data_IF_714470068349
#
_entry.id   IF_714470068349
#
_cell.length_a   1.000
_cell.length_b   1.000
_cell.length_c   1.000
_cell.angle_alpha   90.00
_cell.angle_beta   90.00
_cell.angle_gamma   90.00
#
_symmetry.space_group_name_H-M   'P 1'
#
loop_
_entity.id
_entity.type
_entity.pdbx_description
1 polymer ?
2 non-polymer ?
3 water ?
#
# COMPACT_ATOMS: atom_id res chain seq x y z
N UNK A 2 9.78 2.52 15.34
CA UNK A 2 9.07 1.31 15.84
C UNK A 2 9.61 0.04 15.20
N UNK A 3 9.01 -1.09 15.58
CA UNK A 3 9.39 -2.39 15.04
C UNK A 3 8.31 -2.80 14.05
N UNK A 4 7.15 -2.18 14.21
CA UNK A 4 6.00 -2.44 13.37
C UNK A 4 6.14 -1.71 12.04
N UNK A 5 7.07 -0.77 11.98
CA UNK A 5 7.27 0.02 10.78
C UNK A 5 8.00 -0.70 9.65
N UNK A 6 7.57 -0.43 8.42
CA UNK A 6 8.14 -1.06 7.24
C UNK A 6 7.97 -0.27 5.95
N UNK A 7 8.72 -0.68 4.93
CA UNK A 7 8.66 -0.08 3.61
C UNK A 7 7.92 -1.07 2.72
N UNK A 8 7.10 -0.54 1.82
CA UNK A 8 6.31 -1.34 0.89
C UNK A 8 7.07 -1.38 -0.41
N UNK A 9 7.56 -2.56 -0.76
CA UNK A 9 8.42 -2.78 -1.93
C UNK A 9 7.88 -3.59 -3.11
N UNK A 10 8.12 -3.09 -4.33
CA UNK A 10 7.72 -3.83 -5.51
C UNK A 10 9.01 -4.29 -6.17
N UNK A 11 9.20 -5.60 -6.17
CA UNK A 11 10.37 -6.24 -6.74
C UNK A 11 10.62 -5.93 -8.21
N UNK A 12 9.58 -5.98 -9.04
CA UNK A 12 9.76 -5.72 -10.46
C UNK A 12 10.33 -4.34 -10.77
N UNK A 13 9.80 -3.31 -10.13
CA UNK A 13 10.27 -1.94 -10.36
C UNK A 13 11.44 -1.55 -9.46
N UNK A 14 11.65 -2.33 -8.39
CA UNK A 14 12.71 -2.01 -7.44
C UNK A 14 12.42 -0.66 -6.81
N UNK A 15 11.17 -0.44 -6.44
CA UNK A 15 10.77 0.83 -5.83
C UNK A 15 9.86 0.63 -4.63
N UNK A 16 9.84 1.63 -3.76
CA UNK A 16 9.03 1.60 -2.56
C UNK A 16 7.97 2.69 -2.59
N UNK A 17 6.84 2.42 -1.96
CA UNK A 17 5.76 3.39 -1.92
C UNK A 17 6.24 4.63 -1.17
N UNK A 18 5.76 5.80 -1.60
CA UNK A 18 6.17 7.05 -0.99
C UNK A 18 4.99 8.00 -0.81
N UNK A 19 4.68 8.32 0.44
CA UNK A 19 3.59 9.23 0.77
C UNK A 19 4.04 10.66 0.55
N UNK A 20 3.47 11.31 -0.46
CA UNK A 20 3.84 12.68 -0.76
C UNK A 20 2.88 13.67 -0.10
N UNK A 21 1.61 13.29 0.02
CA UNK A 21 0.62 14.15 0.66
C UNK A 21 -0.69 13.37 0.83
N UNK A 22 -1.65 13.95 1.54
CA UNK A 22 -2.92 13.27 1.76
C UNK A 22 -3.56 12.82 0.45
N UNK A 23 -3.38 13.60 -0.61
CA UNK A 23 -3.97 13.27 -1.90
C UNK A 23 -2.92 12.76 -2.89
N UNK A 24 -1.76 12.34 -2.40
CA UNK A 24 -0.71 11.88 -3.31
C UNK A 24 0.21 10.85 -2.67
N UNK A 25 0.17 9.64 -3.21
CA UNK A 25 1.00 8.54 -2.73
C UNK A 25 1.59 7.89 -3.98
N UNK A 26 2.88 8.08 -4.18
CA UNK A 26 3.56 7.54 -5.36
C UNK A 26 4.66 6.55 -4.96
N UNK A 27 5.74 6.49 -5.73
CA UNK A 27 6.84 5.58 -5.44
C UNK A 27 8.16 6.31 -5.56
N UNK A 28 9.20 5.72 -4.99
CA UNK A 28 10.52 6.31 -5.04
C UNK A 28 11.59 5.26 -4.77
N UNK A 29 12.83 5.61 -5.07
CA UNK A 29 13.94 4.71 -4.81
C UNK A 29 13.85 4.44 -3.30
N UNK A 30 13.95 3.18 -2.90
CA UNK A 30 13.83 2.81 -1.48
C UNK A 30 14.89 3.38 -0.55
N UNK A 31 14.43 4.03 0.51
CA UNK A 31 15.32 4.59 1.51
C UNK A 31 14.69 4.32 2.87
N UNK A 32 15.27 3.41 3.67
CA UNK A 32 14.74 3.06 5.00
C UNK A 32 14.73 4.22 6.00
N UNK A 33 15.43 5.31 5.67
CA UNK A 33 15.50 6.48 6.56
C UNK A 33 14.47 7.56 6.22
N UNK A 34 13.79 7.42 5.09
CA UNK A 34 12.79 8.41 4.69
C UNK A 34 11.47 8.15 5.40
N UNK A 35 11.04 9.09 6.24
CA UNK A 35 9.78 8.96 6.97
C UNK A 35 8.59 8.72 6.05
N UNK A 36 8.56 9.44 4.92
CA UNK A 36 7.47 9.31 3.96
C UNK A 36 7.34 7.93 3.35
N UNK A 37 8.37 7.09 3.50
CA UNK A 37 8.31 5.74 2.96
C UNK A 37 7.93 4.72 4.03
N UNK A 38 7.77 5.20 5.26
CA UNK A 38 7.42 4.31 6.36
C UNK A 38 5.92 4.17 6.62
N UNK A 39 5.49 2.92 6.79
CA UNK A 39 4.09 2.61 7.06
C UNK A 39 4.03 1.54 8.15
N UNK A 40 2.83 1.38 8.70
CA UNK A 40 2.63 0.37 9.72
C UNK A 40 1.16 0.05 9.85
N UNK A 41 0.86 -1.23 10.07
CA UNK A 41 -0.51 -1.67 10.26
C UNK A 41 -0.95 -1.10 11.59
N UNK A 42 -2.15 -0.54 11.64
CA UNK A 42 -2.66 0.01 12.89
C UNK A 42 -3.91 -0.78 13.27
N UNK A 43 -4.12 -1.88 12.55
CA UNK A 43 -5.24 -2.78 12.80
C UNK A 43 -5.13 -3.96 11.86
N UNK A 44 -6.10 -4.87 11.90
CA UNK A 44 -6.09 -6.05 11.05
C UNK A 44 -6.29 -5.73 9.59
N UNK A 45 -6.77 -4.53 9.27
CA UNK A 45 -7.03 -4.16 7.88
C UNK A 45 -6.50 -2.81 7.43
N UNK A 46 -5.94 -2.02 8.35
CA UNK A 46 -5.46 -0.68 7.96
C UNK A 46 -3.97 -0.44 8.09
N UNK A 47 -3.40 0.20 7.07
CA UNK A 47 -1.99 0.56 7.07
C UNK A 47 -1.94 2.08 7.14
N UNK A 48 -1.14 2.59 8.07
CA UNK A 48 -1.02 4.03 8.25
C UNK A 48 0.34 4.53 7.78
N UNK A 49 0.34 5.67 7.10
CA UNK A 49 1.57 6.30 6.65
C UNK A 49 2.13 6.90 7.92
N UNK A 50 3.40 6.65 8.22
CA UNK A 50 3.98 7.19 9.44
C UNK A 50 4.16 8.70 9.37
N UNK A 51 4.63 9.18 8.22
CA UNK A 51 4.84 10.60 8.02
C UNK A 51 3.57 11.44 8.15
N UNK A 52 2.42 10.89 7.76
CA UNK A 52 1.17 11.66 7.83
C UNK A 52 0.14 11.22 8.88
N UNK A 53 0.34 10.05 9.48
CA UNK A 53 -0.60 9.55 10.48
C UNK A 53 -1.98 9.45 9.86
N UNK A 54 -2.00 9.05 8.59
CA UNK A 54 -3.25 8.88 7.87
C UNK A 54 -3.19 7.49 7.25
N UNK A 55 -4.35 6.88 7.03
CA UNK A 55 -4.45 5.52 6.49
C UNK A 55 -4.65 5.43 4.98
N UNK A 56 -3.97 4.48 4.34
CA UNK A 56 -4.07 4.27 2.91
C UNK A 56 -5.51 3.89 2.56
N UNK A 57 -6.09 4.59 1.57
CA UNK A 57 -7.45 4.31 1.17
C UNK A 57 -7.81 4.74 -0.24
N UNK A 58 -9.07 4.54 -0.60
CA UNK A 58 -9.56 4.90 -1.93
C UNK A 58 -10.93 5.55 -1.81
N UNK A 59 -11.29 6.40 -2.79
CA UNK A 59 -12.60 7.09 -2.80
C UNK A 59 -13.74 6.06 -2.92
N UNK A 60 -13.51 5.04 -3.74
CA UNK A 60 -14.49 3.98 -3.94
C UNK A 60 -13.73 2.75 -4.41
N UNK A 61 -14.41 1.61 -4.45
CA UNK A 61 -13.78 0.36 -4.88
C UNK A 61 -13.96 0.19 -6.38
N UNK A 62 -13.24 1.00 -7.15
CA UNK A 62 -13.32 0.92 -8.60
C UNK A 62 -11.96 0.79 -9.24
N UNK A 63 -11.96 0.21 -10.44
CA UNK A 63 -10.75 0.02 -11.21
C UNK A 63 -10.19 1.41 -11.50
N UNK A 64 -8.88 1.56 -11.32
CA UNK A 64 -8.16 2.82 -11.55
C UNK A 64 -8.42 3.92 -10.52
N UNK A 65 -8.98 3.55 -9.38
CA UNK A 65 -9.21 4.53 -8.33
C UNK A 65 -7.84 4.79 -7.71
N UNK A 66 -7.57 6.04 -7.36
CA UNK A 66 -6.28 6.38 -6.76
C UNK A 66 -6.21 6.01 -5.29
N UNK A 67 -5.07 5.48 -4.87
CA UNK A 67 -4.87 5.11 -3.48
C UNK A 67 -4.13 6.26 -2.80
N UNK A 68 -4.80 6.95 -1.89
CA UNK A 68 -4.16 8.06 -1.18
C UNK A 68 -4.38 7.95 0.34
N UNK A 69 -4.26 9.06 1.07
CA UNK A 69 -4.39 9.02 2.52
C UNK A 69 -5.66 9.61 3.12
N UNK A 70 -6.29 8.85 4.01
CA UNK A 70 -7.50 9.30 4.68
C UNK A 70 -7.42 9.15 6.20
N UNK A 71 -8.16 9.98 6.91
CA UNK A 71 -8.18 9.91 8.36
C UNK A 71 -8.49 8.45 8.72
N UNK A 72 -7.66 7.84 9.56
CA UNK A 72 -7.89 6.45 9.93
C UNK A 72 -9.26 6.32 10.59
N UNK A 73 -10.01 5.31 10.16
CA UNK A 73 -11.35 5.06 10.65
C UNK A 73 -11.70 3.57 10.53
N UNK A 74 -11.72 2.88 11.66
CA UNK A 74 -12.01 1.45 11.72
C UNK A 74 -13.26 1.00 10.98
N UNK A 75 -14.22 1.90 10.82
CA UNK A 75 -15.47 1.54 10.15
C UNK A 75 -15.49 1.76 8.64
N UNK A 76 -14.53 2.52 8.13
CA UNK A 76 -14.47 2.77 6.69
C UNK A 76 -14.16 1.51 5.90
N UNK A 77 -15.06 1.16 5.00
CA UNK A 77 -14.88 -0.02 4.18
C UNK A 77 -14.06 0.32 2.94
N UNK A 78 -13.44 1.49 2.94
CA UNK A 78 -12.64 1.92 1.79
C UNK A 78 -11.17 2.09 2.12
N UNK A 79 -10.79 1.73 3.34
CA UNK A 79 -9.39 1.79 3.75
C UNK A 79 -8.99 0.46 4.38
N UNK A 80 -9.70 -0.60 3.99
CA UNK A 80 -9.44 -1.95 4.48
C UNK A 80 -8.71 -2.76 3.41
N UNK A 81 -7.55 -3.30 3.77
CA UNK A 81 -6.74 -4.08 2.85
C UNK A 81 -6.50 -5.50 3.35
N UNK A 82 -6.00 -6.36 2.47
CA UNK A 82 -5.70 -7.74 2.84
C UNK A 82 -4.70 -8.34 1.86
N UNK A 83 -4.06 -9.41 2.29
CA UNK A 83 -3.08 -10.09 1.46
C UNK A 83 -3.75 -11.24 0.72
N UNK A 84 -3.47 -11.34 -0.57
CA UNK A 84 -4.02 -12.39 -1.39
C UNK A 84 -2.89 -13.42 -1.47
N UNK A 85 -2.89 -14.25 -2.50
CA UNK A 85 -1.85 -15.26 -2.68
C UNK A 85 -0.55 -14.63 -3.17
N UNK A 86 0.57 -15.29 -2.90
CA UNK A 86 1.91 -14.85 -3.31
C UNK A 86 2.19 -13.34 -3.41
N UNK A 87 2.08 -12.65 -2.28
CA UNK A 87 2.34 -11.22 -2.14
C UNK A 87 1.42 -10.27 -2.91
N UNK A 88 0.39 -10.82 -3.56
CA UNK A 88 -0.58 -9.99 -4.27
C UNK A 88 -1.29 -9.27 -3.13
N UNK A 89 -1.46 -7.97 -3.28
CA UNK A 89 -2.08 -7.15 -2.24
C UNK A 89 -3.23 -6.31 -2.79
N UNK A 90 -4.31 -6.21 -2.01
CA UNK A 90 -5.46 -5.44 -2.46
C UNK A 90 -6.54 -5.12 -1.45
N UNK A 91 -7.59 -4.45 -1.92
CA UNK A 91 -8.71 -4.06 -1.08
C UNK A 91 -9.43 -5.27 -0.52
N UNK A 92 -9.68 -5.24 0.78
CA UNK A 92 -10.34 -6.34 1.48
C UNK A 92 -11.67 -6.71 0.83
N UNK A 93 -11.78 -7.96 0.40
CA UNK A 93 -13.01 -8.43 -0.20
C UNK A 93 -13.27 -8.11 -1.66
N UNK A 94 -12.29 -7.56 -2.36
CA UNK A 94 -12.48 -7.24 -3.77
C UNK A 94 -11.31 -7.72 -4.61
N UNK A 95 -11.55 -7.91 -5.89
CA UNK A 95 -10.49 -8.34 -6.79
C UNK A 95 -9.86 -7.13 -7.46
N UNK A 96 -9.50 -6.15 -6.63
CA UNK A 96 -8.85 -4.92 -7.08
C UNK A 96 -7.57 -4.79 -6.28
N UNK A 97 -6.44 -4.65 -6.98
CA UNK A 97 -5.14 -4.59 -6.32
C UNK A 97 -4.35 -3.30 -6.25
N UNK A 98 -3.59 -3.20 -5.17
CA UNK A 98 -2.70 -2.09 -4.90
C UNK A 98 -1.75 -2.24 -6.09
N UNK A 99 -1.79 -1.28 -7.02
CA UNK A 99 -1.00 -1.35 -8.25
C UNK A 99 -0.15 -0.13 -8.61
N UNK A 100 0.99 -0.38 -9.27
CA UNK A 100 1.90 0.68 -9.72
C UNK A 100 2.63 0.27 -10.99
N UNK A 101 2.68 1.14 -12.00
CA UNK A 101 3.42 0.80 -13.21
C UNK A 101 2.71 0.95 -14.54
N UNK A 102 1.39 0.95 -14.54
CA UNK A 102 0.64 1.09 -15.80
C UNK A 102 0.40 2.55 -16.19
N UNK A 103 0.43 2.85 -17.49
CA UNK A 103 0.16 4.20 -18.02
C UNK A 103 0.98 5.40 -17.55
N UNK A 104 2.21 5.22 -17.08
CA UNK A 104 2.98 6.38 -16.63
C UNK A 104 2.23 7.12 -15.54
N UNK A 105 1.36 6.42 -14.83
CA UNK A 105 0.61 7.02 -13.74
C UNK A 105 1.51 6.90 -12.51
N UNK A 106 1.88 8.03 -11.91
CA UNK A 106 2.76 8.02 -10.74
C UNK A 106 2.12 7.60 -9.42
N UNK A 107 0.83 7.85 -9.26
CA UNK A 107 0.16 7.50 -8.03
C UNK A 107 -0.24 6.03 -7.97
N UNK A 108 -0.28 5.47 -6.77
CA UNK A 108 -0.71 4.09 -6.61
C UNK A 108 -2.17 4.03 -7.03
N UNK A 109 -2.54 2.97 -7.75
CA UNK A 109 -3.90 2.78 -8.25
C UNK A 109 -4.44 1.41 -7.89
N UNK A 110 -5.76 1.30 -7.93
CA UNK A 110 -6.40 0.03 -7.70
C UNK A 110 -6.43 -0.50 -9.14
N UNK A 111 -6.10 -1.77 -9.32
CA UNK A 111 -6.07 -2.33 -10.66
C UNK A 111 -6.61 -3.75 -10.65
N UNK A 112 -7.24 -4.14 -11.76
CA UNK A 112 -7.80 -5.48 -11.92
C UNK A 112 -6.73 -6.54 -12.14
N UNK A 113 -5.67 -6.17 -12.85
CA UNK A 113 -4.60 -7.12 -13.11
C UNK A 113 -3.92 -7.60 -11.84
N UNK A 114 -3.52 -8.86 -11.82
CA UNK A 114 -2.85 -9.45 -10.66
C UNK A 114 -1.42 -9.88 -10.97
N UNK A 115 -0.73 -9.15 -11.84
CA UNK A 115 0.64 -9.50 -12.19
C UNK A 115 1.70 -9.00 -11.22
N UNK A 116 2.93 -8.86 -11.71
CA UNK A 116 4.06 -8.41 -10.91
C UNK A 116 3.89 -7.03 -10.29
N UNK A 117 3.07 -6.19 -10.93
CA UNK A 117 2.88 -4.82 -10.46
C UNK A 117 1.85 -4.67 -9.36
N UNK A 118 1.14 -5.76 -9.06
CA UNK A 118 0.15 -5.78 -8.01
C UNK A 118 0.69 -6.59 -6.84
N UNK A 119 1.96 -6.95 -6.91
CA UNK A 119 2.55 -7.73 -5.83
C UNK A 119 3.55 -6.89 -5.05
N UNK A 120 3.44 -6.93 -3.73
CA UNK A 120 4.29 -6.14 -2.86
C UNK A 120 4.85 -6.92 -1.69
N UNK A 121 6.06 -6.57 -1.28
CA UNK A 121 6.71 -7.25 -0.16
C UNK A 121 7.19 -6.24 0.87
N UNK A 122 7.46 -6.72 2.08
CA UNK A 122 8.00 -5.86 3.13
C UNK A 122 9.48 -5.70 2.73
N UNK A 123 9.91 -4.47 2.50
CA UNK A 123 11.29 -4.20 2.08
C UNK A 123 12.29 -4.90 2.99
N UNK A 124 13.26 -5.59 2.38
CA UNK A 124 14.25 -6.31 3.15
C UNK A 124 13.89 -7.78 3.39
N UNK A 125 12.72 -8.20 2.92
CA UNK A 125 12.28 -9.59 3.09
C UNK A 125 11.69 -10.18 1.82
N UNK A 126 11.26 -11.43 1.94
CA UNK A 126 10.62 -12.14 0.84
C UNK A 126 9.21 -12.42 1.37
N UNK A 127 8.74 -11.55 2.28
CA UNK A 127 7.43 -11.70 2.90
C UNK A 127 6.42 -10.67 2.38
N UNK A 128 5.14 -11.01 2.45
CA UNK A 128 4.10 -10.08 2.01
C UNK A 128 3.89 -9.04 3.12
N UNK A 129 3.10 -8.01 2.84
CA UNK A 129 2.85 -6.95 3.81
C UNK A 129 2.23 -7.40 5.12
N UNK A 130 1.46 -8.48 5.07
CA UNK A 130 0.80 -8.96 6.28
C UNK A 130 1.73 -9.55 7.33
N UNK A 131 2.95 -9.88 6.93
CA UNK A 131 3.92 -10.44 7.87
C UNK A 131 4.28 -9.42 8.95
N UNK A 132 4.02 -8.15 8.66
CA UNK A 132 4.31 -7.07 9.60
C UNK A 132 3.02 -6.67 10.29
N UNK A 133 1.95 -7.39 9.97
CA UNK A 133 0.65 -7.10 10.54
C UNK A 133 0.26 -7.92 11.76
N UNK A 134 -1.01 -7.81 12.14
CA UNK A 134 -1.55 -8.51 13.29
C UNK A 134 -2.23 -9.83 12.97
N UNK A 135 -2.79 -9.97 11.78
CA UNK A 135 -3.50 -11.20 11.40
C UNK A 135 -2.62 -12.14 10.54
X LIG B 1 0.67 -6.27 -18.14
X LIG B 1 0.79 -5.04 -17.22
X LIG B 1 1.24 -5.47 -15.83
X LIG B 1 2.60 -6.19 -16.00
X LIG B 1 3.19 -6.63 -14.68
X LIG B 1 0.12 -4.93 -20.38
X LIG B 1 -0.39 -5.35 -21.75
X LIG B 1 1.80 -8.25 -18.88
X LIG B 1 0.31 -5.87 -19.46
X LIG B 1 -0.45 -4.35 -17.13
X LIG B 1 0.25 -6.34 -15.27
X LIG B 1 2.46 -7.36 -16.85
X LIG B 1 4.14 -7.67 -14.87
X LIG B 1 0.31 -3.75 -20.15
X LIG B 1 -1.45 -6.61 -13.57
X LIG B 1 -0.28 -4.53 -13.72
X LIG B 1 0.88 -6.50 -12.95
X LIG B 1 -0.14 -6.00 -13.88
#
# INVERSE_FOLDING_TARGET
LDARQFLIYNEDHKRCVDALSAISVQTATCNPEAESQKFRWVSDSQIMSVAFKLCLGVPSKTDWASVTLYACDSKSEYQKWECKNDTLFGIKGTELYFNYGNRQEKNIKLYKGSGLWSRWKVYGTTDDLCSRGYE
ASG C2 C3 C4 C5 C6 C7 C8 O1 N2 O3 O4 O5 O6 O7 OSA OSB OSC S
#
